data_IF_090552679829
#
_entry.id   IF_090552679829
#
_cell.length_a   1.000
_cell.length_b   1.000
_cell.length_c   1.000
_cell.angle_alpha   90.00
_cell.angle_beta   90.00
_cell.angle_gamma   90.00
#
_symmetry.space_group_name_H-M   'P 1'
#
loop_
_entity.id
_entity.type
_entity.pdbx_description
1 polymer ?
#
# COMPACT_ATOMS: atom_id res chain seq x y z
N UNK A 1 29.58 -0.40 5.68
CA UNK A 1 28.06 -1.02 4.71
C UNK A 1 27.56 -0.74 3.70
N UNK A 2 26.62 0.38 4.10
CA UNK A 2 26.27 0.98 2.76
C UNK A 2 26.67 1.61 1.48
N UNK A 3 28.06 2.12 2.08
CA UNK A 3 29.23 2.39 1.16
C UNK A 3 29.54 1.39 0.24
N UNK A 4 29.79 0.50 0.98
CA UNK A 4 29.98 -0.93 -0.21
C UNK A 4 29.06 -1.74 -0.61
N UNK A 5 28.04 -1.50 0.14
CA UNK A 5 26.93 -2.30 -1.29
C UNK A 5 26.76 -1.30 -2.42
N UNK A 6 27.01 -0.19 -2.25
CA UNK A 6 27.04 0.48 -3.32
C UNK A 6 28.39 0.62 -4.06
N UNK A 7 29.41 0.56 -4.07
CA UNK A 7 30.89 0.35 -4.72
C UNK A 7 30.95 -0.86 -5.59
N UNK A 8 30.07 -2.19 -4.86
CA UNK A 8 29.63 -3.29 -6.18
C UNK A 8 28.74 -3.45 -6.75
N UNK A 9 27.62 -2.24 -6.62
CA UNK A 9 25.85 -2.81 -7.02
C UNK A 9 26.12 -1.95 -8.26
N UNK A 10 26.81 -2.09 -9.04
CA UNK A 10 26.93 -0.42 -10.77
C UNK A 10 26.03 -1.49 -12.02
N UNK A 11 24.66 -2.25 -11.70
CA UNK A 11 24.41 -2.70 -12.59
C UNK A 11 23.14 -2.40 -12.37
N UNK A 12 22.22 -1.72 -13.70
CA UNK A 12 20.87 -1.36 -13.46
C UNK A 12 20.59 -0.09 -13.18
N UNK A 13 22.26 0.87 -13.76
CA UNK A 13 21.98 2.46 -13.63
C UNK A 13 21.44 2.90 -14.95
N UNK A 14 20.22 4.11 -14.32
CA UNK A 14 19.52 4.76 -15.28
C UNK A 14 20.25 5.97 -15.88
N UNK A 15 20.62 6.32 -16.67
CA UNK A 15 21.52 7.40 -17.42
C UNK A 15 20.72 8.97 -17.40
N UNK A 16 20.91 9.54 -16.45
CA UNK A 16 19.63 11.25 -16.69
C UNK A 16 20.96 12.07 -17.20
N UNK A 17 20.44 12.78 -17.74
CA UNK A 17 21.06 14.54 -18.80
C UNK A 17 20.71 15.02 -18.10
N UNK A 18 21.72 16.04 -17.22
CA UNK A 18 21.33 17.37 -16.71
C UNK A 18 21.69 18.40 -17.96
N UNK A 19 20.97 19.25 -17.90
CA UNK A 19 21.26 20.88 -18.47
C UNK A 19 21.47 22.22 -17.85
N UNK A 20 22.24 21.99 -16.91
CA UNK A 20 22.73 22.83 -15.85
C UNK A 20 22.41 24.40 -16.33
N UNK A 21 22.04 25.02 -16.12
CA UNK A 21 22.31 26.77 -16.54
C UNK A 21 23.63 27.30 -15.22
N UNK A 22 24.58 27.86 -15.29
CA UNK A 22 25.18 28.76 -14.10
C UNK A 22 25.08 29.84 -14.58
N UNK A 23 25.23 30.48 -12.95
CA UNK A 23 25.48 32.32 -13.05
C UNK A 23 26.78 32.79 -13.70
N UNK A 24 26.22 33.69 -14.50
CA UNK A 24 27.52 34.40 -15.55
C UNK A 24 28.34 35.00 -14.21
N UNK A 25 27.82 35.62 -13.38
CA UNK A 25 28.46 36.85 -12.31
C UNK A 25 27.95 36.11 -11.03
N UNK A 26 28.61 36.73 -10.04
CA UNK A 26 28.87 36.67 -8.77
C UNK A 26 26.71 37.44 -8.14
N UNK A 27 26.78 38.26 -8.88
CA UNK A 27 25.22 38.73 -8.62
C UNK A 27 24.23 38.17 -9.02
N UNK A 28 24.72 37.40 -10.02
CA UNK A 28 23.52 36.85 -10.91
C UNK A 28 22.45 37.20 -11.59
N UNK A 29 23.53 38.14 -12.25
CA UNK A 29 22.62 39.19 -13.26
C UNK A 29 21.48 38.37 -14.20
N UNK A 30 22.49 37.28 -15.26
CA UNK A 30 22.42 36.52 -15.91
C UNK A 30 22.87 34.66 -16.01
N UNK A 31 21.96 34.08 -16.34
CA UNK A 31 22.19 32.88 -16.73
C UNK A 31 22.77 32.09 -18.03
N UNK A 32 24.09 31.55 -17.70
CA UNK A 32 24.24 31.14 -18.92
C UNK A 32 24.55 29.65 -18.83
N UNK A 33 24.31 28.25 -19.84
CA UNK A 33 24.57 27.15 -20.16
C UNK A 33 26.21 26.67 -19.91
N UNK A 34 26.13 25.92 -19.20
CA UNK A 34 27.01 25.44 -19.05
C UNK A 34 28.00 24.86 -19.78
N UNK A 35 28.85 25.18 -20.39
CA UNK A 35 29.97 25.02 -21.64
C UNK A 35 30.49 23.94 -21.85
N UNK A 36 30.60 23.19 -20.85
CA UNK A 36 31.02 21.23 -21.18
C UNK A 36 30.05 20.13 -21.13
N UNK A 37 28.83 20.52 -21.72
CA UNK A 37 27.70 19.80 -22.11
C UNK A 37 27.42 18.88 -23.11
N UNK A 38 26.44 17.65 -23.19
CA UNK A 38 25.99 17.12 -21.83
C UNK A 38 26.49 16.50 -20.80
N UNK A 39 26.49 17.24 -19.47
CA UNK A 39 26.99 15.82 -17.73
C UNK A 39 25.75 15.00 -18.08
N UNK A 40 26.33 14.04 -18.07
CA UNK A 40 25.62 12.60 -17.51
C UNK A 40 25.64 11.79 -16.49
N UNK A 41 24.81 11.40 -15.77
CA UNK A 41 25.06 10.83 -14.37
C UNK A 41 24.33 9.42 -14.45
N UNK A 42 24.76 8.56 -13.88
CA UNK A 42 23.94 7.16 -13.90
C UNK A 42 23.85 7.04 -12.24
N UNK A 43 22.31 6.92 -12.11
CA UNK A 43 21.36 6.73 -10.90
C UNK A 43 21.20 5.55 -11.14
N UNK A 44 20.67 5.27 -9.52
CA UNK A 44 19.66 4.12 -9.19
C UNK A 44 18.41 4.18 -9.68
N UNK A 45 17.26 3.13 -9.71
CA UNK A 45 16.66 2.84 -9.42
C UNK A 45 15.58 3.29 -8.31
N UNK A 46 14.75 3.68 -7.77
CA UNK A 46 13.92 4.02 -6.59
C UNK A 46 14.27 2.68 -5.69
N UNK A 47 14.02 1.63 -6.38
CA UNK A 47 14.58 -0.08 -5.74
C UNK A 47 15.07 -0.20 -4.95
N UNK A 48 16.89 0.07 -5.57
CA UNK A 48 17.86 0.22 -5.13
C UNK A 48 18.29 1.17 -4.50
N UNK A 49 17.70 1.96 -3.67
CA UNK A 49 18.15 2.86 -3.09
C UNK A 49 18.14 2.34 -1.64
N UNK A 50 18.46 3.67 -0.15
CA UNK A 50 18.57 2.67 1.13
C UNK A 50 17.68 3.63 1.93
N UNK A 51 16.72 2.73 2.80
CA UNK A 51 16.50 3.59 3.83
C UNK A 51 16.90 3.69 5.07
N UNK A 52 17.05 4.37 5.70
CA UNK A 52 17.58 4.23 7.06
C UNK A 52 16.54 3.60 8.09
N UNK A 53 17.24 3.38 9.12
CA UNK A 53 15.82 3.22 10.21
C UNK A 53 15.44 4.75 11.12
N UNK A 54 14.43 4.86 11.70
CA UNK A 54 14.38 5.95 12.01
C UNK A 54 15.04 6.48 12.95
N UNK A 55 15.37 7.72 12.75
CA UNK A 55 16.51 8.05 13.93
C UNK A 55 15.82 9.91 14.63
N UNK A 56 16.29 9.92 15.50
CA UNK A 56 16.01 11.49 15.86
C UNK A 56 16.89 12.55 16.03
N UNK A 57 16.87 13.28 15.01
CA UNK A 57 18.02 14.56 15.00
C UNK A 57 18.10 15.57 15.56
N UNK A 58 19.39 15.36 16.41
CA UNK A 58 19.36 16.64 17.31
C UNK A 58 20.01 17.78 16.96
N UNK A 59 20.27 17.70 15.60
CA UNK A 59 21.74 18.90 15.60
C UNK A 59 21.21 19.43 14.26
N UNK A 60 20.03 18.83 13.12
CA UNK A 60 19.77 19.30 11.95
C UNK A 60 18.70 20.59 12.59
N UNK A 61 18.40 21.39 11.70
CA UNK A 61 17.30 22.49 11.68
C UNK A 61 16.01 22.47 11.69
N UNK A 62 15.87 20.68 11.69
CA UNK A 62 14.13 20.15 12.14
C UNK A 62 14.48 18.93 13.39
N UNK A 63 14.47 19.31 14.06
CA UNK A 63 14.91 18.62 15.54
C UNK A 63 13.22 17.49 15.79
N UNK A 64 13.43 16.59 15.10
CA UNK A 64 12.00 15.40 15.03
C UNK A 64 12.96 13.95 15.00
N UNK A 65 11.92 12.91 15.09
CA UNK A 65 12.12 11.65 14.27
C UNK A 65 12.13 11.90 13.31
N UNK A 66 12.94 11.42 12.43
CA UNK A 66 13.20 11.25 10.76
C UNK A 66 13.86 9.86 10.26
N UNK A 67 13.05 9.69 9.26
CA UNK A 67 13.59 8.69 8.31
C UNK A 67 14.06 9.39 7.05
N UNK A 68 15.52 8.78 6.41
CA UNK A 68 15.96 9.03 5.64
C UNK A 68 16.17 8.29 4.41
N UNK A 69 15.67 8.66 3.48
CA UNK A 69 16.25 7.47 1.86
C UNK A 69 17.27 8.50 0.96
N UNK A 70 17.90 7.41 0.69
CA UNK A 70 19.62 7.85 0.66
C UNK A 70 19.95 7.08 -0.54
N UNK A 71 20.01 7.71 -1.78
CA UNK A 71 20.66 7.13 -3.22
C UNK A 71 22.00 7.76 -3.61
N UNK A 72 22.93 6.77 -4.46
CA UNK A 72 24.03 7.43 -4.52
C UNK A 72 24.16 7.95 -6.10
N UNK A 73 24.67 8.35 -6.85
CA UNK A 73 25.16 9.06 -7.86
C UNK A 73 25.94 9.04 -8.40
N UNK A 74 26.54 8.36 -9.51
CA UNK A 74 27.97 8.21 -10.26
C UNK A 74 27.89 9.40 -11.70
N UNK A 75 29.12 9.66 -11.50
CA UNK A 75 29.46 10.23 -13.03
C UNK A 75 30.66 9.61 -13.41
N UNK A 76 30.78 9.79 -14.82
CA UNK A 76 31.45 9.73 -16.14
C UNK A 76 32.77 10.52 -15.97
N UNK A 77 34.07 9.77 -15.67
CA UNK A 77 35.45 10.95 -15.43
C UNK A 77 36.34 10.17 -16.60
N UNK A 78 36.93 11.25 -17.29
CA UNK A 78 37.92 10.86 -17.86
C UNK A 78 37.79 10.51 -19.47
N UNK A 79 38.94 10.15 -20.40
CA UNK A 79 38.87 9.43 -21.84
C UNK A 79 38.25 7.84 -22.05
N UNK A 80 38.61 7.51 -20.83
CA UNK A 80 38.39 6.18 -20.20
C UNK A 80 36.99 5.60 -19.94
N UNK A 81 36.31 6.96 -19.98
CA UNK A 81 34.17 6.70 -19.44
C UNK A 81 34.25 6.04 -18.01
N UNK A 82 35.16 6.11 -17.42
CA UNK A 82 35.02 5.49 -16.10
C UNK A 82 34.32 5.70 -15.12
N UNK A 83 33.03 4.81 -14.95
CA UNK A 83 32.14 5.15 -13.63
C UNK A 83 32.60 5.50 -12.32
N UNK A 84 32.11 6.94 -11.94
CA UNK A 84 33.02 7.01 -10.69
C UNK A 84 31.88 7.87 -9.71
N UNK A 85 32.08 6.64 -8.60
CA UNK A 85 30.66 7.22 -7.55
C UNK A 85 31.53 9.01 -7.31
N UNK A 86 30.08 9.99 -7.36
CA UNK A 86 30.36 11.74 -6.72
C UNK A 86 30.01 11.49 -5.48
N UNK A 87 28.58 11.07 -5.37
CA UNK A 87 27.91 11.46 -3.97
C UNK A 87 27.02 10.78 -3.90
N UNK A 88 26.02 11.38 -2.92
CA UNK A 88 24.90 10.43 -2.73
C UNK A 88 23.41 11.91 -2.23
N UNK A 89 22.51 11.52 -2.76
CA UNK A 89 21.16 12.59 -2.64
C UNK A 89 21.05 11.96 -1.54
N UNK A 90 19.88 12.58 -0.61
CA UNK A 90 19.89 12.13 0.61
C UNK A 90 18.05 13.13 0.68
N UNK A 91 17.09 12.54 1.27
CA UNK A 91 15.62 13.18 1.33
C UNK A 91 15.06 12.41 2.43
N UNK A 92 15.21 13.85 4.09
CA UNK A 92 14.68 13.65 5.35
C UNK A 92 13.29 13.67 5.25
N UNK A 93 12.51 12.34 5.84
CA UNK A 93 10.90 13.00 6.09
C UNK A 93 10.50 12.46 7.10
N UNK A 94 9.73 13.74 8.06
CA UNK A 94 9.41 13.69 9.17
C UNK A 94 8.51 12.63 9.81
N UNK A 95 8.98 11.59 10.66
CA UNK A 95 8.44 10.11 10.68
C UNK A 95 6.72 10.06 11.13
N UNK A 96 6.35 11.15 11.90
CA UNK A 96 5.35 11.59 12.14
C UNK A 96 4.54 11.96 10.88
N UNK A 97 4.94 12.71 10.16
CA UNK A 97 3.76 12.84 8.94
C UNK A 97 3.65 11.78 7.85
N UNK A 98 4.52 10.28 8.10
CA UNK A 98 4.24 9.35 7.39
C UNK A 98 2.55 8.64 7.84
N UNK A 99 2.09 8.01 6.96
CA UNK A 99 1.14 6.67 7.29
C UNK A 99 1.39 5.89 7.77
N UNK A 100 0.77 5.03 7.85
CA UNK A 100 1.14 3.92 8.12
C UNK A 100 -0.30 3.29 8.14
N UNK A 101 0.25 1.23 7.42
CA UNK A 101 -0.92 0.56 7.08
C UNK A 101 -0.48 -0.44 8.24
N UNK A 102 -1.80 -1.03 8.88
CA UNK A 102 -2.06 -1.71 9.79
C UNK A 102 -2.81 -3.00 9.06
N UNK A 103 -3.10 -2.96 7.99
CA UNK A 103 -3.60 -4.04 7.12
C UNK A 103 -3.12 -5.32 7.07
N UNK A 104 -3.80 -6.31 7.37
CA UNK A 104 -3.53 -7.56 6.85
C UNK A 104 -2.86 -7.43 5.26
N UNK A 105 -1.86 -8.32 5.04
CA UNK A 105 -0.66 -8.33 3.64
C UNK A 105 -0.08 -9.31 3.89
N UNK A 106 0.85 -9.77 2.59
CA UNK A 106 1.32 -10.98 2.65
C UNK A 106 2.50 -10.88 3.61
N UNK A 107 3.05 -12.63 3.78
CA UNK A 107 4.15 -11.90 4.73
C UNK A 107 5.76 -12.14 3.70
N UNK A 108 5.71 -11.66 2.30
CA UNK A 108 6.54 -11.24 1.53
C UNK A 108 6.53 -9.25 1.09
N UNK A 109 5.33 -8.96 2.26
CA UNK A 109 5.45 -7.46 1.86
C UNK A 109 6.35 -6.55 2.65
N UNK A 110 7.49 -5.47 2.76
CA UNK A 110 8.00 -5.20 3.94
C UNK A 110 7.13 -4.09 4.40
N UNK A 111 6.65 -4.33 5.21
CA UNK A 111 5.87 -3.53 5.74
C UNK A 111 5.82 -3.92 7.33
N UNK A 112 6.60 -3.23 8.47
CA UNK A 112 6.37 -3.46 9.91
C UNK A 112 5.22 -3.83 10.93
N UNK A 113 4.06 -2.38 10.60
CA UNK A 113 2.64 -2.81 10.90
C UNK A 113 1.46 -3.47 10.62
N UNK A 114 1.80 -4.44 9.39
CA UNK A 114 1.01 -5.37 9.02
C UNK A 114 0.38 -6.08 9.81
N UNK A 115 -0.53 -6.43 9.55
CA UNK A 115 -1.38 -7.69 10.36
C UNK A 115 -1.72 -6.93 12.04
N UNK A 116 -1.34 -5.46 12.49
CA UNK A 116 -1.79 -5.07 13.78
C UNK A 116 -3.42 -4.37 13.78
N UNK A 117 -4.10 -4.55 12.76
CA UNK A 117 -5.26 -3.91 12.61
C UNK A 117 -6.30 -4.88 13.75
N UNK A 118 -7.05 -4.18 13.83
CA UNK A 118 -8.03 -4.61 15.43
C UNK A 118 -9.69 -5.26 14.73
N UNK A 119 -9.39 -5.04 13.40
CA UNK A 119 -10.77 -5.77 12.72
C UNK A 119 -10.98 -6.99 12.86
N UNK A 120 -12.46 -7.33 12.82
CA UNK A 120 -13.01 -8.71 13.09
C UNK A 120 -12.88 -9.39 11.92
N UNK A 121 -11.68 -9.76 11.51
CA UNK A 121 -11.24 -10.89 10.47
C UNK A 121 -12.47 -11.60 10.37
N UNK A 122 -13.28 -12.41 10.97
CA UNK A 122 -14.26 -13.28 10.83
C UNK A 122 -15.29 -12.61 10.09
N UNK A 123 -15.96 -11.72 10.84
CA UNK A 123 -16.93 -10.62 9.45
C UNK A 123 -16.16 -9.71 8.75
N UNK A 124 -15.29 -9.70 8.51
CA UNK A 124 -14.28 -8.90 7.55
C UNK A 124 -13.29 -8.86 6.26
N UNK A 125 -13.32 -10.61 6.65
CA UNK A 125 -12.42 -11.35 5.64
C UNK A 125 -13.25 -12.24 4.61
N UNK A 126 -12.60 -12.05 3.19
CA UNK A 126 -12.79 -13.02 2.55
C UNK A 126 -11.92 -13.88 1.53
N UNK A 127 -11.70 -15.46 2.66
CA UNK A 127 -10.72 -16.17 2.16
C UNK A 127 -11.24 -16.91 0.66
N UNK A 128 -11.04 -16.57 -0.41
CA UNK A 128 -11.11 -17.76 -0.92
C UNK A 128 -9.14 -18.58 -1.56
N UNK A 129 -8.96 -19.27 -1.00
CA UNK A 129 -7.88 -20.31 -1.12
C UNK A 129 -8.12 -20.28 -3.10
N UNK A 130 -7.28 -19.82 -3.47
CA UNK A 130 -7.48 -20.14 -5.21
C UNK A 130 -5.72 -19.98 -5.15
N UNK A 131 -5.21 -20.74 -4.99
CA UNK A 131 -4.16 -20.95 -6.04
C UNK A 131 -4.59 -21.12 -7.64
N UNK A 132 -3.91 -19.91 -8.43
CA UNK A 132 -4.26 -20.60 -9.91
C UNK A 132 -2.89 -20.62 -10.36
N UNK A 133 -2.31 -21.76 -11.24
CA UNK A 133 -0.66 -21.96 -11.73
C UNK A 133 -1.15 -22.09 -13.27
N UNK A 134 -1.01 -21.43 -14.04
CA UNK A 134 -0.73 -21.84 -15.56
C UNK A 134 -0.59 -20.42 -16.12
N UNK A 135 0.27 -20.20 -17.23
CA UNK A 135 1.26 -20.63 -17.84
C UNK A 135 2.09 -19.55 -18.71
N UNK A 136 3.87 -19.90 -18.32
CA UNK A 136 4.59 -19.09 -19.25
C UNK A 136 4.91 -17.76 -20.36
N UNK A 137 4.67 -17.05 -20.33
CA UNK A 137 5.06 -15.88 -21.59
C UNK A 137 4.36 -16.20 -22.94
N UNK A 138 3.80 -14.96 -23.78
CA UNK A 138 5.08 -14.15 -24.31
C UNK A 138 3.87 -12.63 -24.65
N UNK A 139 4.31 -11.75 -24.22
CA UNK A 139 3.71 -10.27 -25.01
C UNK A 139 2.02 -9.98 -24.43
N UNK A 140 2.43 -9.01 -22.90
CA UNK A 140 1.84 -7.64 -22.59
C UNK A 140 -0.03 -8.18 -22.95
N UNK A 141 -0.44 -7.81 -22.52
CA UNK A 141 -1.55 -6.72 -21.62
C UNK A 141 -1.60 -7.40 -20.25
N UNK A 142 -1.36 -6.38 -18.97
CA UNK A 142 -1.56 -6.60 -17.65
C UNK A 142 -2.80 -6.82 -16.89
N UNK A 143 -3.35 -8.59 -16.83
CA UNK A 143 -4.19 -8.46 -16.01
C UNK A 143 -3.85 -8.57 -14.30
N UNK A 144 -4.11 -7.24 -13.99
CA UNK A 144 -3.65 -7.35 -12.48
C UNK A 144 -5.18 -7.62 -11.64
N UNK A 145 -4.68 -9.23 -11.31
CA UNK A 145 -5.98 -9.55 -10.95
C UNK A 145 -5.79 -8.88 -9.41
N UNK A 146 -5.98 -8.07 -8.76
CA UNK A 146 -6.21 -7.83 -7.28
C UNK A 146 -7.63 -8.12 -6.50
N UNK A 147 -7.98 -9.58 -7.07
CA UNK A 147 -8.91 -9.72 -6.60
C UNK A 147 -8.69 -10.67 -4.52
N UNK A 148 -8.05 -9.66 -3.99
CA UNK A 148 -8.15 -9.24 -2.65
C UNK A 148 -8.83 -7.80 -2.08
N UNK A 149 -9.90 -7.87 -2.12
CA UNK A 149 -10.79 -6.86 -1.49
C UNK A 149 -10.63 -7.13 0.27
N UNK A 150 -9.75 -6.07 0.48
CA UNK A 150 -9.13 -6.24 1.56
C UNK A 150 -10.26 -5.24 2.14
N UNK A 151 -10.71 -5.64 3.47
CA UNK A 151 -12.09 -4.86 3.74
C UNK A 151 -11.48 -4.10 5.13
N UNK A 152 -9.92 -4.22 5.59
CA UNK A 152 -9.14 -3.27 6.09
C UNK A 152 -8.70 -2.42 4.97
N UNK A 153 -8.68 -1.17 5.09
CA UNK A 153 -7.90 0.04 4.32
C UNK A 153 -7.15 1.02 4.82
N UNK A 154 -5.74 1.14 4.70
CA UNK A 154 -5.45 2.82 5.33
C UNK A 154 -6.17 3.66 4.98
N UNK A 155 -6.14 4.56 5.96
CA UNK A 155 -7.14 6.22 5.86
C UNK A 155 -5.71 6.58 5.57
N UNK A 156 -5.47 7.56 4.25
CA UNK A 156 -4.68 8.42 3.76
C UNK A 156 -4.56 9.46 4.51
N UNK A 157 -3.67 10.28 5.15
CA UNK A 157 -3.33 11.52 5.55
C UNK A 157 -3.79 11.78 6.90
N UNK A 158 -3.57 10.52 7.58
CA UNK A 158 -3.72 10.24 9.22
C UNK A 158 -2.50 10.35 10.30
N UNK A 159 -1.59 10.76 8.97
CA UNK A 159 -0.10 10.66 9.98
C UNK A 159 0.26 9.37 10.86
N UNK A 160 0.86 9.55 11.82
CA UNK A 160 1.97 8.28 12.03
C UNK A 160 1.05 7.85 13.68
N UNK A 161 -0.01 7.39 13.29
CA UNK A 161 -1.16 7.55 14.27
C UNK A 161 -1.93 5.64 13.93
N UNK A 162 -1.58 5.04 15.52
CA UNK A 162 -2.73 3.62 15.51
C UNK A 162 -4.03 3.80 15.42
N UNK A 163 -4.33 3.03 14.47
CA UNK A 163 -6.33 3.10 13.79
C UNK A 163 -6.35 3.95 12.44
N UNK A 164 -5.19 4.22 11.91
CA UNK A 164 -4.97 4.57 10.50
C UNK A 164 -5.62 3.63 9.51
N UNK A 165 -6.48 3.58 9.65
CA UNK A 165 -7.40 2.66 8.60
C UNK A 165 -8.59 2.53 9.22
N UNK A 166 -9.94 1.62 8.04
CA UNK A 166 -11.21 1.37 8.47
C UNK A 166 -11.58 -0.36 7.83
N UNK A 167 -12.38 -0.74 8.96
CA UNK A 167 -13.07 -1.92 8.84
C UNK A 167 -14.11 -2.03 8.32
N UNK A 168 -14.83 -2.66 6.80
CA UNK A 168 -15.51 -2.67 6.30
C UNK A 168 -16.01 -4.05 6.05
N UNK A 169 -17.44 -4.39 6.12
CA UNK A 169 -18.05 -5.71 6.13
C UNK A 169 -18.06 -6.14 5.04
N UNK A 170 -17.91 -7.85 5.01
CA UNK A 170 -17.98 -8.47 4.12
C UNK A 170 -19.30 -8.80 3.41
N UNK A 171 -19.28 -9.12 2.01
CA UNK A 171 -21.07 -9.31 1.50
C UNK A 171 -21.51 -10.89 2.27
N UNK A 172 -22.93 -10.59 2.78
CA UNK A 172 -23.48 -11.10 3.30
C UNK A 172 -23.36 -10.83 5.04
N UNK A 173 -22.78 -9.86 5.30
CA UNK A 173 -22.58 -8.91 6.67
C UNK A 173 -22.93 -7.77 6.80
N UNK A 174 -23.64 -7.07 7.21
CA UNK A 174 -23.85 -5.45 7.45
C UNK A 174 -23.14 -5.17 9.06
N UNK A 175 -23.07 -3.71 8.27
CA UNK A 175 -22.93 -2.65 9.28
C UNK A 175 -24.17 -2.51 10.54
N UNK A 176 -24.05 -3.15 12.16
CA UNK A 176 -25.53 -2.95 12.59
C UNK A 176 -25.91 -2.16 13.53
N UNK A 177 -24.43 -0.67 13.23
CA UNK A 177 -25.83 0.99 13.46
C UNK A 177 -26.51 1.45 12.20
N UNK A 178 -27.16 2.01 13.28
CA UNK A 178 -27.84 3.26 12.52
C UNK A 178 -27.43 4.92 11.66
N UNK A 179 -25.82 4.90 11.45
CA UNK A 179 -24.91 5.71 11.56
C UNK A 179 -24.70 6.21 9.65
N UNK A 180 -24.43 7.39 9.53
CA UNK A 180 -23.83 7.74 8.42
C UNK A 180 -23.13 6.83 7.41
N UNK A 181 -22.15 6.11 8.80
CA UNK A 181 -20.94 5.62 7.59
C UNK A 181 -20.92 3.79 7.89
N UNK A 182 -20.38 3.29 6.84
CA UNK A 182 -20.76 1.85 6.89
C UNK A 182 -19.29 1.44 7.34
N UNK A 183 -18.59 1.87 7.82
CA UNK A 183 -17.42 0.92 8.31
C UNK A 183 -17.18 1.31 9.32
N UNK A 184 -16.15 0.44 10.35
CA UNK A 184 -15.69 0.80 11.87
C UNK A 184 -14.51 1.18 11.38
N UNK A 185 -14.12 2.52 11.69
CA UNK A 185 -12.87 3.38 12.07
C UNK A 185 -11.60 3.04 13.15
N UNK A 186 -10.56 2.81 12.65
CA UNK A 186 -9.41 1.85 13.51
C UNK A 186 -9.32 2.77 14.50
N UNK A 187 -9.44 4.09 14.52
CA UNK A 187 -9.35 4.90 15.86
C UNK A 187 -10.15 4.46 16.84
N UNK A 188 -11.53 4.27 16.53
CA UNK A 188 -12.25 3.90 17.48
C UNK A 188 -11.82 2.22 18.26
N UNK A 189 -11.15 1.66 16.90
CA UNK A 189 -11.38 -0.23 17.36
C UNK A 189 -9.83 0.41 18.24
N UNK A 190 -8.98 0.76 18.35
CA UNK A 190 -7.88 0.83 19.08
C UNK A 190 -8.14 1.13 20.00
N UNK A 191 -9.35 2.54 20.58
CA UNK A 191 -9.37 2.80 21.55
C UNK A 191 -10.13 1.88 22.67
N UNK A 192 -11.26 1.38 21.63
CA UNK A 192 -12.15 0.59 22.85
C UNK A 192 -11.26 -0.88 22.98
N UNK A 193 -10.12 -1.15 21.88
CA UNK A 193 -9.40 -1.96 22.55
C UNK A 193 -8.41 -1.83 23.43
N UNK A 194 -7.70 -0.89 23.79
CA UNK A 194 -7.25 -0.23 25.00
C UNK A 194 -8.04 -0.06 26.23
N UNK A 195 -9.34 0.04 26.08
CA UNK A 195 -10.30 0.36 27.58
C UNK A 195 -9.99 -1.38 27.20
N UNK A 196 -10.58 -2.21 26.80
CA UNK A 196 -10.80 -3.86 26.86
C UNK A 196 -9.45 -4.55 27.85
N UNK A 197 -8.35 -3.80 26.77
CA UNK A 197 -6.92 -4.70 27.65
C UNK A 197 -6.78 -3.64 29.26
N UNK A 198 -7.54 -2.62 29.17
CA UNK A 198 -7.50 -1.98 31.10
C UNK A 198 -7.97 -2.29 31.94
N UNK A 199 -9.52 -2.96 31.52
CA UNK A 199 -10.62 -4.12 32.09
C UNK A 199 -11.40 -2.80 32.56
N UNK A 200 -11.37 -1.66 31.59
CA UNK A 200 -12.81 -0.40 31.62
C UNK A 200 -14.07 -1.32 30.62
N UNK A 201 -14.90 -0.62 31.18
CA UNK A 201 -16.30 -0.72 30.34
C UNK A 201 -15.69 -0.22 28.91
N UNK A 202 -16.07 -1.01 27.95
CA UNK A 202 -15.74 -0.89 26.85
C UNK A 202 -16.60 -1.88 25.76
N UNK A 203 -17.18 -1.11 24.55
CA UNK A 203 -17.87 -1.78 23.64
C UNK A 203 -16.71 -2.34 22.44
N UNK A 204 -15.96 -3.05 22.31
CA UNK A 204 -15.22 -3.41 21.45
C UNK A 204 -15.64 -4.92 20.88
N UNK A 205 -16.32 -5.46 22.00
CA UNK A 205 -16.76 -6.90 21.03
C UNK A 205 -18.51 -6.69 20.20
N UNK A 206 -18.98 -5.00 20.50
CA UNK A 206 -19.86 -4.49 19.67
C UNK A 206 -19.47 -4.36 18.19
N UNK A 207 -17.80 -3.80 18.57
CA UNK A 207 -17.57 -3.11 17.08
C UNK A 207 -17.33 -4.80 15.64
N UNK A 208 -18.14 -5.04 15.23
CA UNK A 208 -18.16 -6.37 14.38
C UNK A 208 -19.37 -6.24 13.33
N UNK A 209 -19.06 -6.85 12.56
CA UNK A 209 -20.26 -6.95 11.75
C UNK A 209 -21.38 -7.69 12.24
N UNK A 210 -22.84 -7.41 11.75
CA UNK A 210 -23.76 -8.79 11.90
C UNK A 210 -23.91 -9.35 10.87
N UNK A 211 -24.73 -10.68 10.74
CA UNK A 211 -24.75 -11.55 9.72
C UNK A 211 -26.06 -10.96 8.88
N UNK A 212 -26.07 -10.55 7.54
CA UNK A 212 -27.12 -9.91 7.11
C UNK A 212 -28.33 -10.97 7.14
N UNK A 213 -29.49 -10.42 6.85
CA UNK A 213 -30.77 -10.93 6.36
C UNK A 213 -31.20 -11.09 5.34
N UNK A 214 -30.25 -12.26 5.13
CA UNK A 214 -30.62 -12.75 3.30
C UNK A 214 -31.73 -13.81 3.60
N UNK A 215 -32.94 -13.44 3.33
CA UNK A 215 -33.97 -14.62 3.43
C UNK A 215 -33.20 -15.82 2.19
N UNK A 216 -32.91 -16.85 2.94
CA UNK A 216 -32.60 -18.03 1.90
C UNK A 216 -34.14 -18.55 1.43
N UNK A 217 -34.01 -18.07 -0.07
CA UNK A 217 -35.15 -18.21 -0.97
C UNK A 217 -35.07 -19.90 -1.20
N UNK A 218 -35.99 -20.62 -0.11
CA UNK A 218 -35.90 -22.34 -0.22
C UNK A 218 -36.64 -22.22 -1.20
N UNK A 219 -36.15 -22.15 -2.27
CA UNK A 219 -36.51 -22.91 -3.25
C UNK A 219 -37.03 -24.18 -3.04
N UNK A 220 -38.59 -24.54 -2.57
CA UNK A 220 -38.95 -25.63 -2.26
C UNK A 220 -39.12 -26.58 -3.51
N UNK A 221 -38.50 -27.81 -3.61
CA UNK A 221 -38.64 -28.86 -4.91
C UNK A 221 -39.93 -29.01 -5.19
N UNK A 222 -41.09 -28.50 -4.00
CA UNK A 222 -42.54 -28.71 -4.43
C UNK A 222 -43.01 -27.53 -5.85
N UNK A 223 -42.09 -26.17 -5.47
CA UNK A 223 -42.38 -25.67 -6.61
C UNK A 223 -41.36 -25.68 -7.95
N UNK A 224 -40.82 -26.42 -8.17
CA UNK A 224 -40.24 -27.05 -9.68
C UNK A 224 -40.80 -27.98 -10.32
N UNK A 225 -41.62 -28.66 -8.76
CA UNK A 225 -42.46 -29.94 -9.35
C UNK A 225 -43.87 -29.27 -10.16
N UNK A 226 -44.29 -28.43 -9.04
CA UNK A 226 -45.44 -27.60 -9.98
C UNK A 226 -45.64 -26.97 -11.08
N UNK A 227 -44.65 -26.30 -11.34
CA UNK A 227 -44.13 -25.87 -13.05
C UNK A 227 -43.84 -26.83 -13.41
N UNK A 228 -42.95 -28.10 -13.28
CA UNK A 228 -42.70 -29.10 -14.27
C UNK A 228 -44.32 -29.53 -14.61
N UNK A 229 -45.04 -29.77 -13.64
CA UNK A 229 -46.53 -31.00 -13.72
C UNK A 229 -47.50 -30.05 -14.96
N UNK A 230 -47.33 -28.10 -14.49
CA UNK A 230 -48.18 -26.97 -15.46
C UNK A 230 -47.58 -26.90 -16.88
N UNK A 231 -46.49 -27.59 -16.72
CA UNK A 231 -45.62 -27.46 -18.50
C UNK A 231 -46.33 -28.55 -18.94
N UNK A 232 -46.21 -30.12 -18.04
CA UNK A 232 -46.49 -31.07 -18.96
C UNK A 232 -48.07 -31.29 -19.50
N UNK A 233 -49.22 -30.69 -17.81
CA UNK A 233 -50.79 -30.92 -18.19
C UNK A 233 -50.34 -29.50 -19.44
N UNK A 234 -50.11 -28.81 -19.53
CA UNK A 234 -49.96 -27.10 -20.77
C UNK A 234 -50.15 -28.09 -22.06
N UNK A 235 -48.81 -28.47 -22.61
CA UNK A 235 -48.00 -29.65 -23.31
C UNK A 235 -49.60 -31.03 -24.24
N UNK A 236 -50.21 -31.26 -23.16
CA UNK A 236 -51.20 -32.64 -23.18
C UNK A 236 -52.59 -31.64 -23.75
N UNK A 237 -52.80 -30.62 -23.38
CA UNK A 237 -53.82 -29.73 -23.74
C UNK A 237 -53.80 -29.09 -25.12
N UNK A 238 -52.63 -29.20 -25.55
CA UNK A 238 -52.07 -28.38 -26.71
C UNK A 238 -52.35 -29.54 -28.23
N UNK A 239 -52.39 -31.26 -27.59
CA UNK A 239 -52.46 -32.19 -28.82
C UNK A 239 -54.19 -32.42 -28.79
#
# INVERSE_FOLDING_TARGET
>A
QTKDRWASSRDGLERIITKPYIRSDVNGTQLQRYFTFPIYYRVPTYEDGYWTQPYFDCNGMVKDWLITYAAPFFGVVGENQALQFIGVTTVSVRLLSLDINQCPQSYHVPNFFKNTARCDFHTTYYLSNGYFLRILHVSDLHVVCNSAKLQCTPIPRRYFVAGSYKCECRQGFEYPFNDRIWYFDGGLMEREYQLKRQGEPNRFDLLRCRQGGASRFVQSATFLKVMLMLSTVRLLLTY
#
